data_IF_118868352100
#
_entry.id   IF_118868352100
#
_cell.length_a   1.000
_cell.length_b   1.000
_cell.length_c   1.000
_cell.angle_alpha   90.00
_cell.angle_beta   90.00
_cell.angle_gamma   90.00
#
_symmetry.space_group_name_H-M   'P 1'
#
loop_
_entity.id
_entity.type
_entity.pdbx_description
1 polymer ?
#
# COMPACT_ATOMS: atom_id res chain seq x y z
N UNK A 1 -19.75 4.27 -42.42
CA UNK A 1 -21.37 5.14 -42.48
C UNK A 1 -20.73 6.18 -41.59
N UNK A 2 -20.74 7.72 -41.79
CA UNK A 2 -20.88 8.91 -40.98
C UNK A 2 -19.82 9.10 -40.29
N UNK A 3 -19.13 9.85 -40.81
CA UNK A 3 -18.84 11.48 -40.31
C UNK A 3 -19.36 12.61 -39.64
N UNK A 4 -19.48 13.01 -38.68
CA UNK A 4 -19.08 14.97 -38.97
C UNK A 4 -19.21 15.40 -37.38
N UNK A 5 -17.88 16.22 -36.96
CA UNK A 5 -17.42 17.22 -37.48
C UNK A 5 -18.44 18.43 -37.21
N UNK A 6 -17.36 19.75 -36.93
CA UNK A 6 -18.07 21.03 -37.76
C UNK A 6 -18.36 22.11 -36.04
N UNK A 7 -18.01 22.65 -35.69
CA UNK A 7 -17.05 23.94 -36.50
C UNK A 7 -16.46 25.21 -35.42
N UNK A 8 -14.94 25.60 -35.43
CA UNK A 8 -14.59 26.67 -35.99
C UNK A 8 -15.16 28.14 -36.51
N UNK A 9 -14.37 28.77 -35.35
CA UNK A 9 -14.33 30.25 -35.98
C UNK A 9 -13.09 31.65 -36.52
N UNK A 10 -12.56 31.16 -37.36
CA UNK A 10 -12.17 32.66 -38.22
C UNK A 10 -11.59 33.03 -37.39
N UNK A 11 -10.20 33.86 -38.12
CA UNK A 11 -8.98 34.67 -38.11
C UNK A 11 -9.49 35.92 -38.66
N UNK A 12 -8.97 37.05 -38.42
CA UNK A 12 -8.71 38.31 -39.05
C UNK A 12 -7.31 38.69 -39.21
N UNK A 13 -7.16 39.09 -40.24
CA UNK A 13 -5.72 39.18 -40.57
C UNK A 13 -5.41 40.89 -40.98
N UNK A 14 -4.20 41.28 -40.31
CA UNK A 14 -3.90 42.58 -41.53
C UNK A 14 -2.04 42.87 -40.97
N UNK A 15 -0.89 43.11 -41.92
CA UNK A 15 -0.79 43.31 -42.63
C UNK A 15 0.30 44.48 -41.45
N UNK A 16 1.32 44.63 -41.74
CA UNK A 16 2.57 44.95 -42.43
C UNK A 16 3.74 45.35 -42.19
N UNK A 17 5.05 44.24 -42.41
CA UNK A 17 6.36 44.87 -42.40
C UNK A 17 6.56 46.19 -42.63
N UNK A 18 7.47 46.85 -42.52
CA UNK A 18 8.08 48.16 -43.13
C UNK A 18 9.46 48.72 -42.30
N UNK A 19 10.55 48.34 -42.74
CA UNK A 19 11.53 48.92 -42.46
C UNK A 19 11.70 50.84 -42.10
N UNK A 20 12.26 51.10 -41.44
CA UNK A 20 12.81 52.63 -41.61
C UNK A 20 14.26 52.90 -41.33
N UNK A 21 14.40 53.61 -42.53
CA UNK A 21 15.40 54.26 -43.42
C UNK A 21 16.22 55.28 -42.29
N UNK A 22 16.91 55.48 -42.20
CA UNK A 22 18.48 56.96 -42.23
C UNK A 22 17.89 58.02 -43.36
N UNK A 23 17.39 59.11 -42.74
CA UNK A 23 18.48 60.42 -43.40
C UNK A 23 18.04 61.93 -42.67
N UNK A 24 19.34 62.54 -42.35
CA UNK A 24 19.42 63.64 -42.44
C UNK A 24 18.03 64.77 -43.19
N UNK A 25 18.26 65.72 -42.04
CA UNK A 25 19.27 67.08 -42.36
C UNK A 25 18.47 67.92 -41.51
N UNK A 26 19.64 69.38 -41.17
CA UNK A 26 19.45 70.87 -40.74
C UNK A 26 19.18 71.55 -39.96
N UNK A 27 20.61 71.78 -39.11
CA UNK A 27 20.54 73.22 -38.55
C UNK A 27 19.39 74.28 -39.82
N UNK A 28 19.18 75.52 -38.70
CA UNK A 28 19.54 76.66 -38.00
C UNK A 28 19.73 77.37 -36.87
N UNK A 29 21.15 77.96 -36.18
CA UNK A 29 21.09 79.30 -35.57
C UNK A 29 20.54 79.83 -34.57
N UNK A 30 21.35 80.34 -33.88
CA UNK A 30 21.40 81.84 -33.08
C UNK A 30 20.22 82.55 -32.13
N UNK A 31 20.84 82.66 -30.92
CA UNK A 31 20.83 83.98 -30.56
C UNK A 31 22.05 84.40 -29.66
N UNK A 32 22.81 85.25 -29.34
CA UNK A 32 23.53 86.18 -28.37
C UNK A 32 22.22 86.31 -27.32
N UNK A 33 23.19 86.59 -26.12
CA UNK A 33 23.49 88.12 -25.43
C UNK A 33 23.78 87.60 -23.70
N UNK A 34 24.29 88.02 -22.74
CA UNK A 34 25.55 89.26 -23.09
C UNK A 34 26.62 89.21 -21.92
N UNK A 35 27.35 89.40 -21.53
CA UNK A 35 28.16 89.90 -20.69
C UNK A 35 28.10 90.37 -18.95
N UNK A 36 29.18 90.48 -18.23
CA UNK A 36 30.32 91.43 -17.57
C UNK A 36 31.02 90.41 -16.64
N UNK A 37 32.03 90.69 -16.88
CA UNK A 37 33.65 91.59 -16.66
C UNK A 37 33.76 91.12 -14.85
N UNK A 38 35.42 91.26 -14.92
CA UNK A 38 36.14 91.79 -15.15
C UNK A 38 37.49 91.27 -14.57
N UNK A 39 38.42 91.25 -16.04
CA UNK A 39 40.03 91.55 -15.78
C UNK A 39 40.97 90.73 -14.54
N UNK A 40 42.35 90.76 -14.70
CA UNK A 40 42.92 90.86 -15.50
C UNK A 40 44.35 90.95 -15.12
N UNK A 41 45.83 90.16 -15.29
CA UNK A 41 46.97 90.87 -15.48
C UNK A 41 47.99 89.82 -15.63
N UNK A 42 49.40 89.13 -16.40
CA UNK A 42 49.69 89.71 -17.56
C UNK A 42 50.66 88.56 -17.23
N UNK A 43 50.45 87.54 -19.35
CA UNK A 43 51.35 88.25 -20.00
C UNK A 43 53.60 88.10 -19.74
N UNK A 44 53.78 87.33 -20.41
CA UNK A 44 54.81 87.44 -21.37
C UNK A 44 55.35 86.53 -22.66
N UNK A 45 54.93 87.22 -23.66
CA UNK A 45 54.98 86.65 -25.02
C UNK A 45 56.66 86.37 -25.50
N UNK A 46 57.00 85.80 -26.14
CA UNK A 46 58.00 86.25 -27.70
C UNK A 46 57.53 85.02 -28.73
N UNK A 47 57.53 85.34 -29.61
CA UNK A 47 56.54 84.43 -30.68
C UNK A 47 58.28 84.63 -31.90
N UNK A 48 57.96 83.09 -32.07
CA UNK A 48 58.34 82.45 -33.62
C UNK A 48 59.88 82.91 -34.26
N UNK A 49 60.50 81.66 -34.86
CA UNK A 49 59.95 81.66 -36.23
C UNK A 49 60.30 80.47 -36.76
N UNK A 50 59.75 80.64 -38.17
CA UNK A 50 59.63 79.40 -39.23
C UNK A 50 60.78 78.41 -39.01
N UNK A 51 60.81 76.97 -39.28
CA UNK A 51 61.29 76.61 -40.17
C UNK A 51 61.49 75.21 -40.40
N UNK A 52 61.35 74.22 -41.49
CA UNK A 52 61.40 73.35 -42.19
C UNK A 52 60.27 72.04 -42.04
N UNK A 53 60.27 71.77 -43.35
CA UNK A 53 59.50 70.39 -43.32
C UNK A 53 60.52 69.09 -43.32
N UNK A 54 60.05 68.04 -42.03
CA UNK A 54 60.07 66.79 -41.76
C UNK A 54 58.74 66.17 -41.95
N UNK A 55 59.49 65.18 -43.02
CA UNK A 55 58.82 64.07 -43.64
C UNK A 55 58.56 62.68 -42.47
N UNK A 56 57.50 62.83 -41.68
CA UNK A 56 57.37 61.98 -40.28
C UNK A 56 56.51 60.60 -41.37
N UNK A 57 57.62 59.53 -41.47
CA UNK A 57 57.88 58.44 -41.55
C UNK A 57 56.26 57.80 -40.24
N UNK A 58 55.14 57.51 -40.64
CA UNK A 58 54.34 56.39 -39.84
C UNK A 58 55.37 55.30 -40.03
N UNK A 59 56.24 55.07 -38.97
CA UNK A 59 56.13 53.88 -38.13
C UNK A 59 55.73 53.58 -37.90
N UNK A 60 55.20 51.77 -38.43
CA UNK A 60 54.23 50.91 -37.71
C UNK A 60 54.78 50.02 -36.70
N UNK A 61 54.12 50.96 -35.52
CA UNK A 61 54.81 50.97 -34.18
C UNK A 61 54.41 49.36 -33.97
N UNK A 62 55.60 48.14 -34.31
CA UNK A 62 55.34 46.77 -33.97
C UNK A 62 55.10 47.45 -32.75
N UNK A 63 54.38 46.65 -32.03
CA UNK A 63 53.31 46.49 -30.70
C UNK A 63 54.65 45.41 -30.05
N UNK A 64 54.95 45.86 -28.71
CA UNK A 64 56.00 45.14 -28.86
C UNK A 64 55.39 43.46 -27.99
N UNK A 65 56.24 42.84 -28.98
CA UNK A 65 55.76 40.73 -28.73
C UNK A 65 55.14 40.66 -27.43
N UNK A 66 55.75 41.18 -26.24
CA UNK A 66 55.43 41.26 -24.84
C UNK A 66 53.68 41.99 -24.72
N UNK A 67 53.52 42.37 -25.20
CA UNK A 67 52.02 43.05 -24.75
C UNK A 67 50.68 42.11 -25.28
N UNK A 68 50.91 41.35 -26.49
CA UNK A 68 50.31 40.67 -27.37
C UNK A 68 50.28 39.52 -26.25
N UNK A 69 51.48 38.91 -26.03
CA UNK A 69 51.53 37.93 -25.12
C UNK A 69 50.94 37.90 -23.56
N UNK A 70 51.18 38.94 -22.77
CA UNK A 70 50.12 39.69 -21.74
C UNK A 70 48.85 39.59 -22.11
N UNK A 71 48.20 40.07 -22.93
CA UNK A 71 46.85 39.85 -23.31
C UNK A 71 46.25 38.58 -23.44
N UNK A 72 47.43 37.76 -24.59
CA UNK A 72 47.18 36.46 -24.41
C UNK A 72 47.04 35.26 -23.05
N UNK A 73 47.83 35.94 -22.09
CA UNK A 73 48.00 35.44 -20.74
C UNK A 73 46.28 35.93 -19.89
N UNK A 74 46.31 36.86 -19.98
CA UNK A 74 45.40 37.28 -19.53
C UNK A 74 43.89 37.14 -19.77
N UNK A 75 44.09 36.74 -21.32
CA UNK A 75 42.54 35.95 -21.97
C UNK A 75 42.43 34.70 -21.39
N UNK A 76 43.61 34.12 -21.66
CA UNK A 76 43.50 32.55 -20.71
C UNK A 76 43.28 32.51 -19.05
N UNK A 77 44.11 33.61 -18.33
CA UNK A 77 43.40 33.15 -17.31
C UNK A 77 41.90 33.59 -16.88
N UNK A 78 41.57 35.09 -17.74
CA UNK A 78 40.07 34.81 -17.79
C UNK A 78 39.52 33.85 -17.90
N UNK A 79 39.78 33.21 -19.33
CA UNK A 79 39.07 31.78 -19.83
C UNK A 79 38.98 30.50 -18.75
N UNK A 80 40.40 30.74 -18.33
CA UNK A 80 40.22 29.58 -17.23
C UNK A 80 39.41 30.22 -15.61
N UNK A 81 39.31 30.97 -15.34
CA UNK A 81 38.67 31.68 -14.47
C UNK A 81 36.97 31.57 -14.91
N UNK A 82 36.91 31.74 -15.78
CA UNK A 82 35.16 31.66 -16.72
C UNK A 82 34.67 30.14 -16.90
N UNK A 83 35.72 29.07 -17.86
CA UNK A 83 35.43 27.73 -17.24
C UNK A 83 35.16 27.07 -16.17
N UNK A 84 36.17 27.47 -14.92
CA UNK A 84 36.23 26.79 -13.96
C UNK A 84 34.62 28.01 -12.94
N UNK A 85 34.22 28.66 -13.53
CA UNK A 85 32.74 28.95 -12.61
C UNK A 85 31.83 28.43 -12.66
N UNK A 86 31.58 27.43 -14.00
CA UNK A 86 30.60 26.85 -14.86
C UNK A 86 30.69 25.53 -13.69
N UNK A 87 31.73 24.94 -13.40
CA UNK A 87 32.00 24.15 -12.47
C UNK A 87 31.81 24.39 -11.54
N UNK A 88 30.87 25.24 -10.46
CA UNK A 88 30.78 25.30 -9.08
C UNK A 88 30.00 24.34 -8.61
N UNK A 89 30.31 23.83 -7.19
CA UNK A 89 29.46 23.06 -6.70
C UNK A 89 29.32 23.80 -5.40
N UNK A 90 28.33 23.08 -4.59
CA UNK A 90 28.68 23.75 -2.82
C UNK A 90 27.69 22.66 -2.08
N UNK A 91 28.33 21.34 -1.46
CA UNK A 91 28.04 20.81 0.00
C UNK A 91 27.44 21.75 1.25
N UNK A 92 26.38 21.20 1.65
CA UNK A 92 25.61 21.80 3.03
C UNK A 92 25.32 20.72 3.87
N UNK A 93 26.29 20.78 5.16
CA UNK A 93 26.21 19.89 5.80
C UNK A 93 24.80 20.23 7.03
N UNK A 94 23.61 19.62 7.34
CA UNK A 94 22.87 20.15 8.23
C UNK A 94 22.66 19.35 9.45
N UNK A 95 22.98 19.77 10.15
CA UNK A 95 22.19 19.52 11.64
C UNK A 95 20.95 19.49 12.03
N UNK A 96 19.84 18.62 11.99
CA UNK A 96 18.60 18.85 12.38
C UNK A 96 18.84 19.20 13.77
N UNK A 97 17.58 20.01 14.07
CA UNK A 97 17.30 20.17 15.52
C UNK A 97 16.51 18.77 16.15
N UNK A 98 17.43 18.13 17.42
CA UNK A 98 17.28 17.13 18.23
C UNK A 98 16.34 17.26 19.65
N UNK A 99 15.32 16.28 20.20
CA UNK A 99 14.98 16.52 21.47
C UNK A 99 15.02 14.57 22.38
N UNK A 100 15.45 14.80 23.26
CA UNK A 100 15.27 14.01 23.72
C UNK A 100 13.84 13.63 24.55
N UNK A 101 13.08 12.59 24.20
CA UNK A 101 11.74 12.26 25.13
C UNK A 101 11.82 11.22 25.74
N UNK A 102 11.66 10.42 27.30
CA UNK A 102 10.89 9.35 27.66
C UNK A 102 9.20 9.16 27.91
N UNK A 103 8.67 8.36 27.65
CA UNK A 103 7.80 7.59 27.44
C UNK A 103 6.99 6.62 28.38
N UNK A 104 5.84 6.62 28.97
CA UNK A 104 5.15 6.08 29.56
C UNK A 104 3.53 5.91 29.79
N UNK A 105 3.60 6.39 28.68
CA UNK A 105 2.13 6.92 28.07
C UNK A 105 1.22 6.00 27.35
N UNK A 106 -0.24 6.04 27.22
CA UNK A 106 -1.10 5.31 26.61
C UNK A 106 -2.07 6.17 25.43
N UNK A 107 -2.22 6.20 24.34
CA UNK A 107 -2.65 6.49 23.06
C UNK A 107 -3.50 6.13 22.67
N UNK A 108 -4.81 6.57 22.63
CA UNK A 108 -5.84 6.14 21.67
C UNK A 108 -5.97 6.44 20.53
N UNK A 109 -5.58 5.21 19.78
CA UNK A 109 -5.75 4.74 18.31
C UNK A 109 -7.24 4.85 17.72
N UNK A 110 -7.87 5.19 16.80
CA UNK A 110 -9.20 4.35 16.18
C UNK A 110 -9.37 4.53 14.60
N UNK A 111 -10.03 2.97 13.96
CA UNK A 111 -10.41 2.78 12.67
C UNK A 111 -10.61 4.04 11.84
N UNK A 112 -12.01 4.96 12.55
CA UNK A 112 -12.34 6.29 11.89
C UNK A 112 -11.91 7.15 12.98
N UNK A 113 -10.69 7.53 13.24
CA UNK A 113 -10.03 8.58 13.74
C UNK A 113 -10.84 10.24 12.92
N UNK A 114 -11.26 10.97 13.85
CA UNK A 114 -11.48 12.77 13.73
C UNK A 114 -10.05 13.30 13.62
N UNK A 115 -9.85 14.64 12.68
CA UNK A 115 -8.65 15.46 12.54
C UNK A 115 -8.18 15.79 14.12
N UNK A 116 -6.95 15.32 14.05
CA UNK A 116 -6.19 15.61 15.59
C UNK A 116 -5.94 14.22 16.56
N UNK A 117 -7.19 13.47 16.16
CA UNK A 117 -6.63 11.62 16.96
C UNK A 117 -5.60 10.76 16.06
N UNK A 118 -5.46 9.95 16.52
CA UNK A 118 -4.69 8.51 15.90
C UNK A 118 -5.35 7.65 15.07
N UNK A 119 -5.15 7.68 13.36
CA UNK A 119 -5.61 6.74 12.85
C UNK A 119 -4.89 5.30 12.97
N UNK A 120 -5.40 4.38 12.43
CA UNK A 120 -4.67 2.91 12.08
C UNK A 120 -5.59 2.45 11.03
N UNK A 121 -4.94 1.67 10.64
CA UNK A 121 -5.20 0.58 9.44
C UNK A 121 -5.33 -0.77 9.84
N UNK A 122 -6.04 -1.61 9.23
CA UNK A 122 -6.02 -3.19 9.68
C UNK A 122 -5.48 -3.86 8.16
N UNK A 123 -4.43 -4.51 7.74
CA UNK A 123 -3.69 -5.21 6.90
C UNK A 123 -4.29 -6.68 7.08
N UNK A 124 -4.98 -7.18 5.93
CA UNK A 124 -5.46 -8.49 6.42
C UNK A 124 -4.67 -9.44 5.37
N UNK A 125 -3.55 -10.29 5.17
CA UNK A 125 -3.65 -11.67 4.61
C UNK A 125 -4.60 -12.83 4.28
N UNK A 126 -4.13 -13.45 3.45
CA UNK A 126 -4.38 -14.83 4.26
C UNK A 126 -3.88 -16.06 3.44
N UNK A 127 -3.42 -16.99 3.58
CA UNK A 127 -2.57 -17.94 3.16
C UNK A 127 -2.84 -19.35 3.40
N UNK A 128 -3.01 -20.14 2.46
CA UNK A 128 -3.27 -21.63 2.53
C UNK A 128 -2.06 -22.29 2.10
N UNK A 129 -1.02 -23.34 2.64
CA UNK A 129 -0.50 -24.34 2.39
C UNK A 129 -1.10 -25.83 2.27
N UNK A 130 -0.54 -26.53 2.16
CA UNK A 130 -1.06 -28.21 1.74
C UNK A 130 0.42 -28.87 1.87
N UNK A 131 0.55 -29.75 2.87
CA UNK A 131 1.36 -31.13 2.74
C UNK A 131 0.77 -32.79 2.68
N UNK A 132 1.80 -33.09 2.41
CA UNK A 132 1.59 -34.55 1.38
C UNK A 132 2.28 -35.14 2.97
N UNK A 133 1.06 -36.27 3.88
CA UNK A 133 1.44 -37.50 4.73
C UNK A 133 1.34 -38.58 3.86
N UNK A 134 2.17 -39.51 4.52
CA UNK A 134 1.84 -41.10 4.41
C UNK A 134 0.82 -41.47 4.98
N UNK A 135 -0.40 -42.74 5.01
CA UNK A 135 -1.02 -42.90 5.73
C UNK A 135 -0.52 -44.47 6.21
N UNK A 136 -0.34 -44.93 7.25
CA UNK A 136 0.81 -46.25 7.59
C UNK A 136 -0.32 -46.87 8.52
N UNK A 137 -1.10 -46.17 9.19
CA UNK A 137 -2.22 -46.67 9.82
C UNK A 137 -3.56 -47.54 9.22
N UNK A 138 -4.42 -48.52 10.00
CA UNK A 138 -5.08 -48.92 8.97
C UNK A 138 -6.94 -48.73 10.25
N UNK A 139 -7.56 -48.28 9.70
CA UNK A 139 -8.81 -47.89 10.68
C UNK A 139 -10.08 -48.13 9.35
N UNK A 140 -10.98 -49.26 10.06
CA UNK A 140 -12.04 -49.83 9.48
C UNK A 140 -12.99 -48.48 9.53
N UNK A 141 -12.99 -48.05 8.56
CA UNK A 141 -14.06 -46.38 8.07
C UNK A 141 -15.52 -47.41 7.77
N UNK A 142 -16.97 -46.79 8.37
CA UNK A 142 -17.90 -47.49 8.48
C UNK A 142 -18.98 -46.20 8.36
N UNK A 143 -19.25 -45.58 6.78
CA UNK A 143 -19.72 -44.63 6.42
C UNK A 143 -21.27 -45.48 5.82
N UNK A 144 -22.50 -44.33 6.47
CA UNK A 144 -23.43 -45.02 5.72
C UNK A 144 -23.83 -43.89 4.20
N UNK A 145 -24.47 -44.97 3.40
CA UNK A 145 -24.87 -43.96 2.20
C UNK A 145 -25.60 -43.03 2.90
N UNK A 146 -26.48 -42.06 2.14
CA UNK A 146 -27.39 -40.71 2.40
C UNK A 146 -27.61 -40.06 0.97
N UNK A 147 -28.88 -39.38 0.91
CA UNK A 147 -29.80 -38.88 -0.36
C UNK A 147 -30.70 -38.78 0.38
N UNK A 148 -31.49 -38.02 -0.90
CA UNK A 148 -32.80 -37.49 -0.71
C UNK A 148 -34.11 -38.39 -2.12
N UNK A 149 -35.07 -38.76 -0.90
CA UNK A 149 -36.50 -39.55 -1.71
C UNK A 149 -37.55 -38.35 -1.14
N UNK A 150 -38.06 -38.28 -2.23
CA UNK A 150 -39.70 -37.73 -2.16
C UNK A 150 -41.02 -38.93 -1.71
N UNK A 151 -41.36 -38.49 -0.61
CA UNK A 151 -42.61 -39.35 0.03
C UNK A 151 -43.81 -39.06 -0.64
N UNK A 152 -44.67 -40.35 -0.77
CA UNK A 152 -45.99 -39.61 -1.10
C UNK A 152 -47.08 -40.30 -0.66
N UNK A 153 -48.16 -39.61 0.09
CA UNK A 153 -49.39 -40.32 0.66
C UNK A 153 -50.62 -39.92 -0.57
N UNK A 154 -50.82 -41.30 -0.87
CA UNK A 154 -52.35 -41.29 -1.73
C UNK A 154 -52.99 -42.31 -1.20
N UNK A 155 -53.31 -42.59 -0.02
CA UNK A 155 -54.01 -43.35 0.69
C UNK A 155 -55.38 -42.14 0.98
N UNK A 156 -55.24 -40.93 1.70
CA UNK A 156 -56.43 -40.21 2.28
C UNK A 156 -56.34 -38.66 2.34
N UNK A 157 -57.09 -38.19 2.69
CA UNK A 157 -56.77 -36.63 2.49
C UNK A 157 -56.04 -35.79 3.88
N UNK A 158 -56.11 -36.85 4.82
CA UNK A 158 -55.41 -36.89 5.92
C UNK A 158 -54.22 -37.23 6.28
N UNK A 159 -53.37 -36.10 6.61
CA UNK A 159 -52.05 -36.06 6.65
C UNK A 159 -51.35 -36.94 7.39
N UNK A 160 -49.89 -37.64 7.47
CA UNK A 160 -49.81 -38.76 7.72
C UNK A 160 -48.09 -37.91 8.67
N UNK A 161 -47.85 -38.41 9.86
CA UNK A 161 -46.62 -38.22 10.62
C UNK A 161 -45.66 -39.17 10.35
N UNK A 162 -44.68 -39.12 9.95
CA UNK A 162 -43.84 -40.54 9.97
C UNK A 162 -42.48 -39.68 10.75
N UNK A 163 -42.30 -40.41 11.73
CA UNK A 163 -41.43 -40.31 13.20
C UNK A 163 -39.81 -40.76 12.93
N UNK A 164 -38.84 -40.26 13.52
CA UNK A 164 -37.17 -40.75 13.44
C UNK A 164 -37.11 -42.07 13.03
N UNK A 165 -36.49 -42.54 12.80
CA UNK A 165 -35.97 -43.77 12.00
C UNK A 165 -37.23 -44.81 11.58
N UNK A 166 -38.13 -43.79 10.65
CA UNK A 166 -38.66 -44.87 10.08
C UNK A 166 -38.22 -45.27 8.97
N UNK A 167 -38.89 -46.63 8.71
CA UNK A 167 -37.92 -47.39 7.75
C UNK A 167 -38.60 -47.62 6.21
N UNK A 168 -37.65 -47.15 5.38
CA UNK A 168 -38.29 -47.17 3.97
C UNK A 168 -36.84 -48.05 3.11
N UNK A 169 -37.87 -49.26 2.37
CA UNK A 169 -37.37 -50.76 1.87
C UNK A 169 -37.18 -50.52 0.10
N UNK A 170 -36.26 -50.45 -0.22
CA UNK A 170 -35.73 -50.32 -1.53
C UNK A 170 -36.71 -51.59 -2.16
N UNK A 171 -36.86 -52.16 -3.60
CA UNK A 171 -37.12 -52.78 -4.31
C UNK A 171 -36.15 -54.98 -4.19
N UNK A 172 -34.81 -54.06 -3.67
CA UNK A 172 -33.74 -54.73 -2.73
C UNK A 172 -33.27 -55.50 -2.21
N UNK A 173 -34.52 -54.99 -1.30
CA UNK A 173 -34.70 -55.61 0.43
C UNK A 173 -33.59 -54.40 1.18
N UNK A 174 -33.25 -53.24 0.63
CA UNK A 174 -32.33 -52.46 1.51
C UNK A 174 -32.92 -51.85 2.07
N UNK A 175 -32.63 -51.35 3.59
CA UNK A 175 -33.52 -50.16 4.31
C UNK A 175 -32.71 -49.15 4.64
N UNK A 176 -33.52 -48.26 4.42
CA UNK A 176 -33.35 -46.54 4.65
C UNK A 176 -34.21 -45.91 6.03
N UNK A 177 -33.31 -44.88 6.00
CA UNK A 177 -33.86 -44.15 7.53
C UNK A 177 -34.08 -43.58 7.37
N UNK A 178 -35.26 -42.53 7.74
CA UNK A 178 -35.09 -40.59 7.96
C UNK A 178 -34.87 -40.29 9.60
N UNK A 179 -33.98 -39.13 8.93
CA UNK A 179 -33.24 -38.94 10.34
C UNK A 179 -33.91 -37.69 11.38
N UNK A 180 -34.87 -36.93 10.89
CA UNK A 180 -36.01 -36.31 11.35
C UNK A 180 -37.79 -36.92 11.39
N UNK A 181 -38.74 -36.43 11.94
CA UNK A 181 -39.48 -36.55 11.63
C UNK A 181 -40.66 -35.87 10.91
N UNK A 182 -41.29 -36.12 9.94
CA UNK A 182 -41.88 -35.71 8.87
C UNK A 182 -43.25 -35.81 8.46
N UNK A 183 -44.21 -34.97 7.96
CA UNK A 183 -45.15 -34.93 7.62
C UNK A 183 -45.45 -34.87 6.43
N UNK A 184 -46.13 -35.94 5.90
CA UNK A 184 -46.48 -36.10 5.01
C UNK A 184 -48.10 -36.09 4.57
N UNK A 185 -48.51 -34.89 3.79
CA UNK A 185 -49.75 -34.11 3.16
C UNK A 185 -50.81 -35.33 2.71
N UNK A 186 -52.20 -35.39 3.12
CA UNK A 186 -52.51 -35.59 2.68
C UNK A 186 -53.04 -35.46 0.67
N UNK A 187 -53.95 -36.47 0.26
CA UNK A 187 -54.07 -36.22 -1.15
C UNK A 187 -55.06 -35.06 -1.39
N UNK A 188 -55.03 -34.07 -2.13
CA UNK A 188 -55.53 -32.93 -2.33
C UNK A 188 -55.90 -32.74 -3.98
N UNK A 189 -57.29 -32.41 -4.17
CA UNK A 189 -58.12 -31.94 -5.41
C UNK A 189 -57.59 -31.19 -5.92
N UNK A 190 -56.87 -31.07 -7.00
CA UNK A 190 -56.52 -30.38 -8.13
C UNK A 190 -57.30 -29.94 -9.24
N UNK A 191 -58.10 -29.30 -10.05
CA UNK A 191 -58.53 -29.02 -11.29
C UNK A 191 -59.99 -30.33 -11.17
N UNK A 192 -60.26 -31.26 -10.24
CA UNK A 192 -61.49 -32.74 -10.02
C UNK A 192 -60.37 -33.58 -9.88
N UNK A 193 -59.03 -33.14 -10.40
CA UNK A 193 -57.92 -34.97 -10.18
C UNK A 193 -58.02 -35.19 -9.06
N UNK A 194 -57.20 -36.10 -8.33
CA UNK A 194 -56.84 -36.70 -7.07
C UNK A 194 -55.17 -36.32 -7.44
N UNK A 195 -54.57 -35.67 -6.64
CA UNK A 195 -53.05 -35.50 -6.61
C UNK A 195 -52.31 -36.12 -5.44
N UNK A 196 -51.92 -37.45 -5.63
CA UNK A 196 -51.26 -37.68 -4.01
C UNK A 196 -50.67 -36.13 -3.23
N UNK A 197 -50.42 -36.10 -2.15
CA UNK A 197 -49.69 -35.34 -0.62
C UNK A 197 -48.09 -36.18 -1.14
N UNK A 198 -47.06 -35.04 -0.91
CA UNK A 198 -45.77 -35.15 -1.06
C UNK A 198 -44.76 -34.36 -0.30
N UNK A 199 -43.92 -35.10 0.51
CA UNK A 199 -42.92 -34.45 1.12
C UNK A 199 -41.46 -35.08 0.61
N UNK A 200 -40.39 -33.90 0.29
CA UNK A 200 -38.94 -33.92 0.35
C UNK A 200 -38.32 -34.79 1.67
N UNK A 201 -37.49 -35.66 1.55
CA UNK A 201 -36.80 -35.79 3.36
C UNK A 201 -35.33 -36.44 3.12
N UNK A 202 -34.57 -36.32 3.99
CA UNK A 202 -32.94 -36.58 3.63
C UNK A 202 -33.49 -38.34 4.26
N UNK A 203 -32.66 -39.18 3.32
CA UNK A 203 -32.61 -40.76 3.79
C UNK A 203 -30.95 -41.04 3.96
N UNK A 204 -31.18 -41.80 5.36
CA UNK A 204 -29.55 -42.60 5.68
C UNK A 204 -29.80 -44.07 5.69
N UNK A 205 -29.38 -45.09 4.96
CA UNK A 205 -28.53 -46.43 4.87
C UNK A 205 -28.80 -47.14 6.32
N UNK A 206 -29.34 -48.27 6.78
CA UNK A 206 -29.53 -48.83 8.22
C UNK A 206 -28.11 -49.02 8.51
N UNK A 207 -27.14 -49.59 7.77
CA UNK A 207 -25.92 -50.04 7.87
C UNK A 207 -24.57 -49.73 7.02
N UNK A 208 -23.64 -49.33 7.23
CA UNK A 208 -22.47 -48.83 6.35
C UNK A 208 -22.01 -50.00 5.13
N UNK A 209 -21.91 -49.32 3.96
CA UNK A 209 -21.42 -50.08 3.01
C UNK A 209 -21.72 -49.64 1.63
N UNK A 210 -20.74 -49.99 0.44
CA UNK A 210 -20.83 -49.34 -0.64
C UNK A 210 -22.57 -50.12 -1.27
N UNK A 211 -22.93 -51.32 -0.92
CA UNK A 211 -24.20 -52.12 -0.77
C UNK A 211 -25.43 -51.10 -1.03
N UNK A 212 -25.80 -49.83 -0.38
CA UNK A 212 -26.42 -49.10 -0.19
C UNK A 212 -26.30 -47.78 -1.04
N UNK A 213 -25.44 -47.50 -1.65
CA UNK A 213 -25.38 -46.37 -3.04
C UNK A 213 -26.15 -46.87 -4.40
N UNK A 214 -26.88 -45.87 -4.38
CA UNK A 214 -28.22 -45.82 -5.49
C UNK A 214 -28.10 -44.57 -6.51
N UNK A 215 -27.93 -45.35 -7.79
CA UNK A 215 -28.09 -44.02 -8.63
C UNK A 215 -29.71 -43.76 -9.30
N UNK A 216 -30.10 -42.62 -8.73
CA UNK A 216 -31.46 -41.80 -9.11
C UNK A 216 -31.84 -43.02 -10.97
N UNK A 217 -30.74 -42.96 -11.86
CA UNK A 217 -30.70 -43.83 -12.94
C UNK A 217 -31.12 -45.60 -12.57
N UNK A 218 -30.76 -45.95 -11.93
CA UNK A 218 -30.98 -47.30 -11.12
C UNK A 218 -32.05 -47.65 -10.43
N UNK A 219 -32.69 -46.99 -10.03
CA UNK A 219 -33.74 -47.17 -9.24
C UNK A 219 -34.84 -47.67 -9.66
N UNK A 220 -35.23 -48.97 -9.56
CA UNK A 220 -35.83 -50.04 -9.66
C UNK A 220 -37.42 -50.12 -8.71
N UNK A 221 -38.46 -49.82 -9.43
CA UNK A 221 -39.39 -49.25 -8.69
C UNK A 221 -39.66 -48.32 -7.18
N UNK A 222 -40.61 -48.09 -6.32
CA UNK A 222 -40.65 -47.18 -5.29
C UNK A 222 -40.40 -47.84 -3.73
N UNK A 223 -39.93 -47.18 -2.88
CA UNK A 223 -39.45 -47.38 -1.49
C UNK A 223 -40.38 -47.33 -1.05
N UNK A 224 -40.97 -49.05 -0.16
CA UNK A 224 -42.24 -49.22 0.73
C UNK A 224 -42.03 -48.76 2.14
N UNK A 225 -42.44 -48.32 2.68
CA UNK A 225 -42.70 -47.93 4.05
C UNK A 225 -42.70 -49.58 5.10
N UNK A 226 -41.63 -49.91 5.44
CA UNK A 226 -41.65 -51.28 6.03
C UNK A 226 -42.68 -51.17 7.23
N UNK A 227 -42.63 -50.53 7.73
CA UNK A 227 -43.89 -50.23 9.47
C UNK A 227 -45.20 -50.44 8.78
N UNK A 228 -45.57 -50.31 7.49
CA UNK A 228 -47.05 -50.17 6.95
C UNK A 228 -47.44 -51.56 6.37
N UNK A 229 -46.34 -52.38 6.36
CA UNK A 229 -46.91 -54.11 6.01
C UNK A 229 -47.71 -54.41 6.65
N UNK A 230 -48.66 -54.95 5.43
CA UNK A 230 -50.11 -55.88 6.33
C UNK A 230 -51.53 -54.96 6.81
N UNK A 231 -50.95 -54.04 6.56
CA UNK A 231 -52.05 -52.82 5.95
C UNK A 231 -52.58 -52.31 4.97
N UNK A 232 -53.32 -51.46 4.42
CA UNK A 232 -54.35 -50.83 3.03
C UNK A 232 -52.87 -49.60 2.77
N UNK A 233 -52.91 -48.78 4.21
CA UNK A 233 -51.48 -47.98 3.77
C UNK A 233 -50.20 -48.44 3.07
N UNK A 234 -49.91 -49.49 3.47
CA UNK A 234 -48.60 -49.92 2.52
C UNK A 234 -48.71 -50.09 0.93
N UNK A 235 -49.91 -50.06 0.26
CA UNK A 235 -50.04 -49.96 -0.61
C UNK A 235 -50.61 -48.72 -1.94
N UNK A 236 -50.76 -47.74 -0.68
CA UNK A 236 -50.77 -46.63 -1.19
C UNK A 236 -49.86 -45.10 -0.69
N UNK A 237 -48.71 -45.97 0.48
CA UNK A 237 -47.65 -44.42 0.32
C UNK A 237 -46.77 -45.48 0.03
N UNK A 238 -46.10 -44.37 -0.70
CA UNK A 238 -44.47 -44.95 -1.15
C UNK A 238 -43.28 -43.78 -1.68
N UNK A 239 -41.92 -44.25 -1.65
CA UNK A 239 -40.99 -43.29 -2.18
C UNK A 239 -40.13 -43.03 -3.29
N UNK A 240 -39.71 -42.37 -4.06
CA UNK A 240 -38.91 -42.25 -4.72
C UNK A 240 -37.50 -41.14 -4.63
N UNK A 241 -36.53 -41.56 -5.49
CA UNK A 241 -35.46 -41.13 -5.13
C UNK A 241 -35.65 -39.56 -6.04
N UNK A 242 -35.10 -38.75 -5.32
CA UNK A 242 -34.85 -37.52 -6.16
C UNK A 242 -33.13 -37.13 -6.54
N UNK A 243 -32.47 -37.70 -5.29
CA UNK A 243 -31.23 -37.42 -5.58
C UNK A 243 -30.54 -38.97 -5.51
N UNK A 244 -29.30 -39.12 -5.62
CA UNK A 244 -28.25 -40.88 -5.85
C UNK A 244 -28.27 -40.94 -4.15
N UNK A 245 -28.19 -42.03 -3.86
CA UNK A 245 -27.61 -42.28 -2.45
C UNK A 245 -26.46 -42.48 -2.45
N UNK A 246 -25.22 -41.59 -1.88
CA UNK A 246 -23.98 -41.98 -2.15
C UNK A 246 -23.05 -42.10 -0.77
N UNK A 247 -22.16 -42.29 -0.73
CA UNK A 247 -21.01 -42.26 0.37
C UNK A 247 -20.84 -43.23 1.58
N UNK A 248 -22.16 -44.04 1.09
CA UNK A 248 -22.04 -45.59 1.92
C UNK A 248 -20.53 -46.42 1.50
N UNK A 249 -19.96 -46.18 2.67
CA UNK A 249 -18.46 -47.31 2.01
C UNK A 249 -18.15 -47.91 3.75
N UNK A 250 -17.69 -49.63 3.44
CA UNK A 250 -17.09 -50.08 5.02
C UNK A 250 -15.96 -51.01 4.30
N UNK A 251 -15.04 -50.85 4.83
CA UNK A 251 -13.51 -51.11 4.46
C UNK A 251 -12.21 -50.76 5.46
N UNK A 252 -11.20 -51.36 5.29
CA UNK A 252 -9.70 -50.93 5.52
C UNK A 252 -9.42 -49.60 4.59
N UNK A 253 -9.40 -48.33 5.73
CA UNK A 253 -9.02 -47.19 4.93
C UNK A 253 -7.64 -46.78 5.78
N UNK A 254 -6.45 -46.72 4.77
CA UNK A 254 -5.54 -46.19 5.23
C UNK A 254 -5.81 -44.85 6.09
N UNK A 255 -4.87 -44.43 7.24
CA UNK A 255 -4.84 -43.35 8.00
C UNK A 255 -4.06 -42.87 8.00
N UNK A 256 -3.28 -41.63 8.44
CA UNK A 256 -2.34 -41.01 9.19
C UNK A 256 -1.93 -40.95 10.35
N UNK A 257 -1.23 -41.70 10.64
CA UNK A 257 -1.02 -41.26 12.53
C UNK A 257 -1.51 -40.21 13.29
N UNK A 258 -2.37 -39.80 14.24
CA UNK A 258 -2.80 -38.79 15.16
C UNK A 258 -1.26 -37.86 15.33
N UNK A 259 -0.74 -38.47 15.89
CA UNK A 259 0.65 -37.99 16.21
C UNK A 259 1.70 -37.01 14.59
N UNK A 260 1.52 -38.26 14.04
CA UNK A 260 2.35 -37.44 12.93
C UNK A 260 1.18 -36.44 12.13
N UNK A 261 -0.03 -36.82 12.38
CA UNK A 261 -0.84 -35.66 11.81
C UNK A 261 -1.04 -34.30 12.62
N UNK A 262 -0.57 -34.36 13.75
CA UNK A 262 -0.59 -33.17 14.85
C UNK A 262 0.85 -32.38 14.63
N UNK A 263 1.74 -33.20 14.37
CA UNK A 263 3.00 -32.58 14.18
C UNK A 263 3.26 -32.13 12.98
N UNK A 264 2.53 -32.94 11.73
CA UNK A 264 2.48 -32.55 10.56
C UNK A 264 2.12 -30.95 10.44
N UNK A 265 0.42 -30.62 10.91
CA UNK A 265 0.18 -29.81 11.19
C UNK A 265 0.80 -28.16 12.06
N UNK A 266 0.94 -28.73 13.33
CA UNK A 266 1.89 -27.81 13.79
C UNK A 266 3.06 -27.12 12.85
N UNK A 267 3.72 -28.09 12.60
CA UNK A 267 5.01 -27.55 11.27
C UNK A 267 4.54 -26.38 9.96
N UNK A 268 3.33 -26.63 9.49
CA UNK A 268 3.14 -26.21 7.97
C UNK A 268 2.41 -25.25 8.98
N UNK A 269 1.77 -24.90 10.47
CA UNK A 269 1.34 -23.81 10.54
C UNK A 269 2.61 -22.88 11.79
N UNK A 270 3.17 -23.51 11.33
CA UNK A 270 4.71 -22.34 11.77
C UNK A 270 4.84 -22.20 10.14
N UNK A 271 5.42 -22.45 9.22
CA UNK A 271 5.40 -21.95 8.19
C UNK A 271 4.47 -20.99 7.32
N UNK A 272 3.64 -21.19 7.54
CA UNK A 272 2.23 -20.24 7.36
C UNK A 272 2.33 -18.87 8.32
N UNK A 273 2.46 -18.90 9.74
CA UNK A 273 3.42 -17.58 10.46
C UNK A 273 4.33 -17.31 9.74
N UNK A 274 5.55 -17.91 9.58
CA UNK A 274 6.61 -17.13 9.09
C UNK A 274 6.47 -16.39 7.64
N UNK A 275 5.71 -17.20 6.58
CA UNK A 275 5.48 -16.41 5.13
C UNK A 275 4.40 -15.36 5.30
N UNK A 276 3.63 -15.32 5.82
CA UNK A 276 2.39 -14.40 6.31
C UNK A 276 3.25 -12.92 6.52
N UNK A 277 3.84 -13.30 7.84
CA UNK A 277 4.83 -12.28 8.41
C UNK A 277 5.88 -11.58 7.18
N UNK A 278 6.58 -12.31 6.62
CA UNK A 278 7.34 -11.83 5.50
C UNK A 278 6.66 -11.18 4.10
N UNK A 279 5.46 -11.80 4.09
CA UNK A 279 4.75 -10.87 2.82
C UNK A 279 4.07 -9.63 3.55
N UNK A 280 3.55 -9.89 4.73
CA UNK A 280 3.24 -8.68 5.28
C UNK A 280 3.97 -7.47 5.28
N UNK A 281 5.05 -7.16 5.71
CA UNK A 281 6.76 -6.40 5.42
C UNK A 281 6.87 -6.44 4.06
N UNK A 282 6.50 -7.50 2.83
CA UNK A 282 6.82 -6.53 1.49
C UNK A 282 5.71 -6.07 0.78
N UNK A 283 4.76 -6.24 1.71
CA UNK A 283 3.49 -5.87 1.12
C UNK A 283 3.24 -4.19 1.44
N UNK A 284 3.56 -4.01 2.95
CA UNK A 284 3.22 -2.87 3.59
C UNK A 284 3.48 -1.20 2.91
N UNK A 285 2.57 -0.64 3.06
CA UNK A 285 3.12 0.81 2.08
C UNK A 285 4.16 1.15 3.14
N UNK A 286 4.80 2.05 2.14
CA UNK A 286 6.28 2.52 2.70
C UNK A 286 5.83 3.64 3.59
N UNK A 287 4.99 4.37 3.55
CA UNK A 287 4.84 5.28 4.58
C UNK A 287 4.22 5.11 5.85
N UNK A 288 3.79 3.70 6.29
CA UNK A 288 3.09 3.01 6.89
C UNK A 288 4.26 2.25 8.28
N UNK A 289 3.40 2.16 9.01
CA UNK A 289 4.78 1.07 10.41
C UNK A 289 3.53 0.48 11.03
N UNK A 290 4.24 -0.87 10.87
CA UNK A 290 4.03 -2.20 11.95
C UNK A 290 5.09 -2.27 13.17
N UNK A 291 3.75 -1.91 14.22
CA UNK A 291 4.59 -2.25 15.32
C UNK A 291 4.80 -3.43 16.00
N UNK A 292 5.94 -3.72 16.67
CA UNK A 292 6.25 -5.43 17.27
C UNK A 292 4.37 -5.11 18.16
N UNK A 293 4.19 -6.17 18.27
CA UNK A 293 2.91 -7.40 18.58
C UNK A 293 2.20 -6.41 18.48
N UNK A 294 2.31 -5.71 16.99
CA UNK A 294 0.90 -5.16 16.73
C UNK A 294 0.14 -6.11 15.81
N UNK A 295 0.24 -7.44 15.45
CA UNK A 295 -0.14 -8.51 14.64
C UNK A 295 -0.78 -9.74 15.41
N UNK A 296 -1.56 -10.09 14.51
CA UNK A 296 -2.38 -11.17 15.01
C UNK A 296 -2.69 -12.41 13.95
N UNK A 297 -3.08 -13.78 14.60
CA UNK A 297 -3.29 -14.48 13.33
C UNK A 297 -4.90 -15.02 13.61
N UNK A 298 -5.86 -14.97 13.22
CA UNK A 298 -6.91 -15.79 13.11
C UNK A 298 -6.79 -17.00 13.41
N UNK A 299 -8.07 -17.99 14.03
CA UNK A 299 -7.90 -19.27 14.06
C UNK A 299 -7.70 -19.95 13.05
N UNK A 300 -6.86 -20.63 12.94
CA UNK A 300 -6.89 -21.93 11.89
C UNK A 300 -7.53 -22.92 11.61
N UNK A 301 -8.37 -21.98 10.19
CA UNK A 301 -9.36 -23.73 9.86
C UNK A 301 -8.56 -24.75 8.84
N UNK A 302 -8.91 -25.96 9.67
CA UNK A 302 -8.25 -27.12 8.65
C UNK A 302 -9.37 -27.29 7.80
N UNK A 303 -8.89 -27.40 6.83
CA UNK A 303 -10.10 -27.41 5.52
C UNK A 303 -9.98 -29.35 5.22
N UNK A 304 -10.99 -29.91 4.73
CA UNK A 304 -11.43 -30.94 5.17
C UNK A 304 -9.99 -31.67 3.96
N UNK A 305 -9.45 -33.11 4.63
CA UNK A 305 -8.21 -33.63 4.30
C UNK A 305 -8.50 -34.26 3.04
N UNK A 306 -7.67 -34.29 1.89
CA UNK A 306 -8.06 -35.60 0.58
C UNK A 306 -6.71 -36.19 0.21
N UNK A 307 -7.78 -37.24 0.03
CA UNK A 307 -6.67 -38.43 -0.18
C UNK A 307 -6.45 -38.76 -1.78
N UNK A 308 -4.98 -38.57 -1.68
CA UNK A 308 -4.40 -38.90 -2.92
C UNK A 308 -4.27 -39.91 -3.18
N UNK A 309 -5.15 -40.99 -3.63
CA UNK A 309 -4.79 -42.82 -3.97
C UNK A 309 -4.88 -43.02 -2.01
N UNK A 310 -4.55 -44.32 -2.32
CA UNK A 310 -5.06 -45.25 -0.56
C UNK A 310 -4.12 -45.17 -0.16
N UNK A 311 -2.45 -44.40 -0.38
CA UNK A 311 -1.73 -44.01 0.88
C UNK A 311 -1.18 -42.80 1.07
N UNK A 312 -1.46 -41.70 0.19
CA UNK A 312 -1.30 -40.34 0.44
C UNK A 312 -2.65 -39.59 0.89
N UNK A 313 -2.48 -38.95 2.34
CA UNK A 313 -3.27 -37.66 2.35
C UNK A 313 -2.62 -36.41 2.63
N UNK A 314 -3.64 -35.49 1.67
CA UNK A 314 -2.90 -33.60 1.91
C UNK A 314 -3.84 -33.11 2.68
N UNK A 315 -3.24 -32.73 3.80
CA UNK A 315 -3.57 -31.72 4.78
C UNK A 315 -3.10 -29.97 4.27
N UNK A 316 -4.70 -29.21 4.89
CA UNK A 316 -4.74 -28.64 4.40
C UNK A 316 -4.80 -26.84 5.35
N UNK A 317 -4.18 -26.43 5.77
CA UNK A 317 -4.36 -25.47 6.75
C UNK A 317 -4.29 -24.08 6.03
N UNK A 318 -4.93 -23.15 6.39
CA UNK A 318 -5.70 -21.72 5.93
C UNK A 318 -5.34 -21.02 7.74
N UNK A 319 -4.64 -19.57 7.54
CA UNK A 319 -4.75 -19.10 8.18
C UNK A 319 -4.72 -17.23 7.97
N UNK A 320 -5.70 -16.74 8.56
CA UNK A 320 -5.70 -14.93 8.04
C UNK A 320 -4.86 -14.25 9.07
N UNK A 321 -3.78 -13.54 8.67
CA UNK A 321 -2.82 -12.41 9.34
C UNK A 321 -3.41 -11.16 9.21
N UNK A 322 -3.65 -10.72 10.47
CA UNK A 322 -4.12 -8.96 10.65
C UNK A 322 -2.86 -8.28 11.22
N UNK A 323 -2.31 -7.70 10.68
CA UNK A 323 -1.34 -6.28 10.71
C UNK A 323 -2.29 -5.17 11.19
N UNK A 324 -2.05 -4.90 12.64
CA UNK A 324 -2.22 -2.85 12.25
C UNK A 324 -1.41 -2.12 12.60
N UNK A 325 -1.66 -0.93 11.17
CA UNK A 325 -0.31 -0.61 11.06
C UNK A 325 -0.99 0.99 11.09
N UNK A 326 0.05 2.24 11.00
CA UNK A 326 0.00 3.31 11.20
C UNK A 326 1.11 3.92 10.14
N UNK A 327 0.23 4.93 9.89
CA UNK A 327 1.20 6.57 9.37
C UNK A 327 2.04 6.57 10.08
N UNK A 328 3.54 6.79 9.35
CA UNK A 328 4.19 6.94 10.35
C UNK A 328 4.80 8.50 10.83
N UNK A 329 4.02 9.45 9.58
CA UNK A 329 4.41 10.32 9.82
C UNK A 329 3.24 11.22 10.73
N UNK A 330 2.04 10.44 10.95
CA UNK A 330 1.10 11.17 11.98
C UNK A 330 1.35 10.76 12.89
N UNK A 331 2.09 8.43 13.28
CA UNK A 331 1.99 8.49 14.49
C UNK A 331 3.44 9.70 15.20
N UNK A 332 4.43 10.16 14.64
CA UNK A 332 5.36 10.28 14.97
C UNK A 332 4.72 11.82 15.10
N UNK A 333 4.00 12.78 14.79
CA UNK A 333 3.81 14.09 15.28
C UNK A 333 2.35 13.80 16.21
N UNK A 334 1.49 12.75 16.27
CA UNK A 334 0.68 12.25 17.44
C UNK A 334 1.42 12.36 18.70
N UNK A 335 2.54 11.45 18.58
CA UNK A 335 3.06 11.32 20.07
C UNK A 335 3.73 12.52 20.54
N UNK A 336 4.55 13.32 19.30
CA UNK A 336 5.50 14.52 19.92
C UNK A 336 4.71 15.89 20.29
N UNK A 337 3.39 15.76 19.45
CA UNK A 337 2.57 17.20 20.01
C UNK A 337 2.02 16.72 21.43
N UNK A 338 1.53 15.34 21.80
CA UNK A 338 1.00 14.90 22.84
C UNK A 338 2.40 15.08 24.21
N UNK A 339 3.36 15.07 24.15
CA UNK A 339 4.79 14.74 24.38
C UNK A 339 5.48 16.30 25.11
N UNK A 340 5.66 17.08 23.72
CA UNK A 340 6.17 18.13 24.04
C UNK A 340 5.14 19.24 23.64
N UNK A 341 4.95 20.19 25.14
CA UNK A 341 4.15 21.51 24.71
C UNK A 341 4.58 22.44 23.88
N UNK A 342 5.46 22.61 23.53
CA UNK A 342 6.40 23.40 22.50
C UNK A 342 6.63 23.05 20.93
N UNK A 343 5.69 22.07 20.47
CA UNK A 343 5.45 21.84 19.47
C UNK A 343 5.20 22.19 18.28
N UNK A 344 6.11 22.51 17.61
CA UNK A 344 5.96 23.53 16.32
C UNK A 344 5.07 23.05 15.05
N UNK A 345 4.39 22.20 15.11
CA UNK A 345 3.84 21.08 14.18
C UNK A 345 4.55 20.60 12.86
N UNK A 346 5.72 21.07 12.89
CA UNK A 346 7.00 20.69 11.95
C UNK A 346 7.22 19.06 12.00
N UNK A 347 7.22 18.24 10.63
CA UNK A 347 7.46 16.98 10.58
C UNK A 347 8.72 16.77 10.95
N UNK A 348 8.14 15.63 11.95
CA UNK A 348 9.50 14.71 13.08
C UNK A 348 9.56 13.41 12.69
N UNK A 349 10.61 12.99 12.88
CA UNK A 349 10.66 11.39 12.99
C UNK A 349 11.47 11.06 14.41
N UNK A 350 11.05 9.82 14.67
CA UNK A 350 10.64 8.70 16.24
C UNK A 350 12.07 7.51 15.80
N UNK A 351 13.12 7.90 16.88
CA UNK A 351 14.16 7.24 16.57
C UNK A 351 14.12 6.66 18.11
N UNK A 352 12.82 5.32 17.99
CA UNK A 352 12.73 4.45 19.57
C UNK A 352 14.20 3.93 19.65
N UNK A 353 14.62 3.94 21.02
CA UNK A 353 15.50 2.62 21.65
C UNK A 353 15.21 1.13 21.32
N UNK A 354 16.48 0.84 22.16
CA UNK A 354 16.46 -0.47 21.66
C UNK A 354 15.50 -1.65 22.82
N UNK A 355 15.23 -0.60 23.56
CA UNK A 355 14.32 -1.28 24.98
C UNK A 355 13.19 -0.78 25.18
N UNK A 356 12.79 0.03 24.35
CA UNK A 356 11.44 0.63 23.95
C UNK A 356 10.16 -0.37 23.83
N UNK A 357 9.73 -1.14 25.04
CA UNK A 357 8.23 -1.53 24.65
C UNK A 357 6.98 -0.96 24.26
N UNK A 358 6.56 -1.73 23.34
CA UNK A 358 5.68 -1.60 22.57
C UNK A 358 4.62 -2.32 22.34
N UNK A 359 3.56 -2.22 23.12
CA UNK A 359 2.38 -2.80 23.26
C UNK A 359 1.14 -2.39 22.93
N UNK A 360 0.06 -2.96 22.03
CA UNK A 360 -1.23 -2.75 21.78
C UNK A 360 -2.04 -3.65 22.56
N UNK A 361 -3.42 -3.13 22.90
CA UNK A 361 -4.03 -3.60 23.76
C UNK A 361 -5.85 -3.50 22.86
N UNK A 362 -6.62 -4.17 23.10
CA UNK A 362 -7.81 -3.65 22.80
C UNK A 362 -8.78 -2.78 23.96
N UNK A 363 -9.31 -2.13 24.27
CA UNK A 363 -10.25 -1.46 24.88
C UNK A 363 -11.52 -2.68 25.51
N UNK A 364 -11.90 -3.01 24.34
CA UNK A 364 -13.19 -4.49 24.24
C UNK A 364 -12.21 -5.59 24.53
N UNK A 365 -12.76 -6.23 25.75
CA UNK A 365 -12.40 -7.43 25.73
C UNK A 365 -13.39 -8.88 24.64
N UNK A 366 -14.40 -7.93 23.99
CA UNK A 366 -15.17 -8.96 23.47
C UNK A 366 -15.47 -8.78 22.24
N UNK A 367 -14.27 -8.80 21.51
CA UNK A 367 -13.83 -8.40 20.22
C UNK A 367 -12.72 -9.36 20.14
N UNK A 368 -11.66 -9.46 18.72
CA UNK A 368 -10.26 -9.58 18.31
C UNK A 368 -9.81 -8.12 18.22
N UNK A 369 -8.53 -7.73 18.46
CA UNK A 369 -8.34 -6.04 18.31
C UNK A 369 -8.19 -5.38 16.88
N UNK A 370 -8.26 -6.48 15.73
CA UNK A 370 -8.61 -6.05 14.40
C UNK A 370 -9.97 -5.92 13.86
N UNK A 371 -10.92 -6.02 14.68
CA UNK A 371 -12.51 -5.63 14.36
C UNK A 371 -12.90 -4.69 15.63
N UNK A 372 -11.97 -4.36 16.46
CA UNK A 372 -12.53 -3.30 17.56
C UNK A 372 -12.40 -1.78 16.80
N UNK A 373 -13.42 -0.77 17.25
CA UNK A 373 -13.28 0.45 16.50
C UNK A 373 -12.18 1.68 17.01
N UNK A 374 -11.40 1.10 18.28
CA UNK A 374 -10.32 1.46 19.40
C UNK A 374 -9.57 0.83 20.04
N UNK A 375 -8.14 1.52 19.71
CA UNK A 375 -7.12 0.59 20.83
C UNK A 375 -6.38 0.90 21.28
N UNK A 376 -5.70 0.38 22.28
CA UNK A 376 -4.97 1.51 23.09
C UNK A 376 -3.16 0.71 22.67
N UNK A 377 -2.69 2.05 22.70
CA UNK A 377 -0.97 1.39 22.33
C UNK A 377 -0.18 2.27 23.12
N UNK A 378 0.04 1.57 23.96
CA UNK A 378 1.05 1.70 25.02
C UNK A 378 2.78 1.58 24.59
N UNK A 379 3.23 3.23 25.05
CA UNK A 379 4.62 3.40 25.06
C UNK A 379 5.86 3.25 25.93
N UNK A 380 6.44 2.74 26.24
CA UNK A 380 7.28 2.42 27.18
C UNK A 380 8.72 2.78 26.72
N UNK A 381 9.30 3.90 27.49
CA UNK A 381 11.12 3.96 26.97
C UNK A 381 11.25 5.29 26.35
N UNK A 382 12.25 5.15 25.56
CA UNK A 382 13.14 6.37 25.39
C UNK A 382 12.99 6.77 23.88
N UNK A 383 13.08 7.50 23.36
CA UNK A 383 13.26 7.92 21.75
C UNK A 383 14.34 9.34 21.78
N UNK A 384 14.58 9.56 20.44
CA UNK A 384 14.83 10.75 19.43
C UNK A 384 14.13 11.06 18.95
N UNK A 385 13.77 12.25 19.16
CA UNK A 385 13.08 13.02 18.23
C UNK A 385 13.97 14.34 17.14
N UNK A 386 13.84 13.70 16.20
CA UNK A 386 14.48 14.41 15.19
C UNK A 386 13.20 15.03 14.12
N UNK A 387 13.81 16.28 14.14
CA UNK A 387 12.89 16.98 13.10
C UNK A 387 13.32 17.16 11.97
N UNK A 388 12.66 16.91 10.72
CA UNK A 388 12.65 16.78 9.12
C UNK A 388 12.64 18.28 8.62
N UNK A 389 12.72 18.13 7.52
CA UNK A 389 13.07 19.56 6.70
C UNK A 389 12.86 18.99 5.24
N UNK A 390 11.98 19.98 4.17
CA UNK A 390 12.04 19.45 2.96
C UNK A 390 13.64 19.81 2.37
N UNK A 391 14.29 18.94 2.45
CA UNK A 391 15.84 18.90 1.67
C UNK A 391 15.68 19.98 -0.16
N UNK A 392 14.84 19.22 -0.62
CA UNK A 392 14.24 19.90 -2.55
C UNK A 392 13.93 21.15 -2.15
N UNK A 393 13.51 22.14 -0.98
CA UNK A 393 12.59 23.09 -1.02
C UNK A 393 14.25 24.26 -0.47
N UNK A 394 15.03 23.54 0.86
CA UNK A 394 16.14 24.16 1.14
C UNK A 394 16.97 24.30 -0.04
N UNK A 395 17.57 23.02 -0.87
CA UNK A 395 18.32 23.23 -2.06
C UNK A 395 17.85 24.57 -3.25
N UNK A 396 16.99 24.91 -3.44
CA UNK A 396 15.78 25.72 -4.49
C UNK A 396 16.22 26.65 -3.83
N UNK A 397 15.62 26.98 -2.02
CA UNK A 397 16.40 28.19 -1.56
C UNK A 397 17.78 28.92 -1.45
N UNK A 398 18.72 27.89 -1.57
CA UNK A 398 20.13 28.25 -1.57
C UNK A 398 20.40 28.67 -3.34
N UNK A 399 19.72 28.47 -4.01
CA UNK A 399 20.55 28.12 -5.31
C UNK A 399 20.43 29.69 -5.53
N UNK A 400 21.93 29.89 -6.27
CA UNK A 400 22.38 31.29 -6.29
C UNK A 400 22.31 31.96 -5.44
N UNK A 401 21.94 32.22 -4.33
CA UNK A 401 22.38 33.03 -3.12
C UNK A 401 23.60 33.07 -2.51
N UNK A 402 23.77 34.31 -1.86
CA UNK A 402 24.90 34.72 -1.29
C UNK A 402 25.39 33.55 0.32
N UNK A 403 27.05 33.64 0.01
CA UNK A 403 27.08 32.85 1.14
C UNK A 403 26.80 33.59 2.70
N UNK A 404 26.70 34.55 2.66
CA UNK A 404 26.33 35.52 3.80
C UNK A 404 24.89 35.28 4.01
N UNK A 405 24.12 34.83 3.34
CA UNK A 405 22.94 34.91 3.65
C UNK A 405 22.05 33.69 3.91
N UNK A 406 22.87 32.41 4.19
CA UNK A 406 23.10 31.34 4.73
C UNK A 406 22.06 31.52 6.28
N UNK A 407 22.80 31.89 7.10
CA UNK A 407 21.92 32.37 8.25
C UNK A 407 20.46 32.77 8.26
N UNK A 408 19.97 33.84 7.29
CA UNK A 408 18.56 34.07 7.41
C UNK A 408 17.86 32.77 6.28
N UNK A 409 18.95 32.29 5.46
CA UNK A 409 17.94 31.37 4.94
C UNK A 409 17.12 30.25 5.82
N UNK A 410 18.07 29.53 6.80
CA UNK A 410 18.32 28.64 7.72
C UNK A 410 17.46 28.76 8.90
N UNK A 411 16.97 29.90 9.38
CA UNK A 411 15.82 30.52 10.11
C UNK A 411 14.85 30.63 9.80
N UNK A 412 14.30 30.48 8.53
CA UNK A 412 12.89 30.03 8.03
C UNK A 412 12.38 28.69 7.92
N UNK A 413 13.43 27.72 8.39
CA UNK A 413 13.49 26.25 8.16
C UNK A 413 13.65 26.00 9.79
N UNK A 414 12.46 25.73 10.63
CA UNK A 414 12.91 25.41 11.95
C UNK A 414 13.12 24.24 12.69
N UNK A 415 13.11 23.24 11.39
CA UNK A 415 13.43 22.06 11.86
C UNK A 415 14.93 21.33 11.70
N UNK A 416 15.79 22.84 11.74
CA UNK A 416 17.47 22.93 11.53
C UNK A 416 17.56 24.01 12.61
N UNK A 417 18.72 23.23 13.68
CA UNK A 417 19.82 23.63 14.24
C UNK A 417 20.99 24.25 13.52
N UNK A 418 21.45 23.76 12.51
CA UNK A 418 22.90 24.54 12.24
C UNK A 418 23.10 24.03 10.93
N UNK A 419 23.10 24.39 10.40
CA UNK A 419 24.02 24.42 8.77
C UNK A 419 25.71 25.06 8.51
N UNK A 420 26.56 23.92 8.02
CA UNK A 420 27.67 24.00 7.48
C UNK A 420 27.83 23.96 6.02
N UNK A 421 28.07 25.24 5.58
CA UNK A 421 27.59 25.63 3.58
C UNK A 421 29.83 25.64 3.04
N UNK A 422 29.94 24.73 2.48
CA UNK A 422 31.14 24.52 1.71
C UNK A 422 30.92 24.71 0.18
N UNK A 423 31.68 25.91 -0.47
CA UNK A 423 31.93 25.88 -2.02
C UNK A 423 32.78 26.07 -2.10
N UNK A 424 32.71 25.30 -3.82
CA UNK A 424 33.78 24.96 -4.70
C UNK A 424 33.57 25.50 -5.80
N UNK A 425 34.57 26.53 -6.70
CA UNK A 425 36.20 26.56 -5.57
C UNK A 425 35.92 27.47 -4.79
N UNK A 426 36.69 27.95 -3.71
CA UNK A 426 36.89 28.65 -2.48
C UNK A 426 36.56 30.18 -2.48
N UNK A 427 36.94 30.23 -3.81
CA UNK A 427 36.79 31.98 -3.71
C UNK A 427 35.47 32.33 -4.25
N UNK A 428 34.55 31.57 -4.71
CA UNK A 428 33.07 32.09 -4.94
C UNK A 428 32.31 32.15 -3.57
N UNK A 429 31.54 33.67 -3.47
CA UNK A 429 30.58 34.02 -2.41
C UNK A 429 29.72 33.53 -2.60
N UNK A 430 28.97 32.69 -3.67
CA UNK A 430 27.69 32.32 -4.08
C UNK A 430 27.25 31.17 -4.02
N UNK A 431 26.42 30.45 -3.97
CA UNK A 431 25.86 29.10 -4.13
C UNK A 431 25.86 29.07 -5.63
N UNK A 432 25.91 27.97 -6.22
CA UNK A 432 25.68 27.26 -7.33
C UNK A 432 24.34 27.67 -7.64
N UNK A 433 24.18 28.46 -9.32
CA UNK A 433 22.67 29.07 -9.37
C UNK A 433 21.70 27.42 -9.92
N UNK A 434 21.95 26.12 -10.29
CA UNK A 434 21.54 24.90 -10.37
C UNK A 434 21.37 24.38 -9.08
N UNK A 435 20.13 24.16 -8.15
CA UNK A 435 20.10 23.23 -7.28
C UNK A 435 20.54 22.18 -7.21
N UNK A 436 21.09 21.02 -8.10
CA UNK A 436 21.26 19.87 -8.32
C UNK A 436 23.17 20.15 -8.02
N UNK A 437 23.71 20.87 -8.07
CA UNK A 437 24.72 21.38 -8.00
C UNK A 437 25.37 21.50 -6.19
N UNK A 438 24.09 21.58 -5.88
CA UNK A 438 24.14 21.96 -4.02
C UNK A 438 23.86 20.34 -3.60
N UNK A 439 24.90 19.69 -2.84
CA UNK A 439 24.62 18.36 -2.59
C UNK A 439 24.53 18.75 -0.66
N UNK A 440 23.10 17.84 -0.87
CA UNK A 440 23.23 18.70 1.29
C UNK A 440 23.45 16.88 1.54
N UNK A 441 24.12 17.13 3.10
CA UNK A 441 24.74 15.94 3.96
C UNK A 441 24.32 16.29 5.18
N UNK A 442 23.42 15.47 5.97
CA UNK A 442 22.72 14.83 7.02
C UNK A 442 24.12 14.87 7.68
N UNK A 443 24.18 15.77 8.69
CA UNK A 443 24.49 14.97 10.21
C UNK A 443 24.27 13.70 10.53
N UNK A 444 24.26 12.63 10.51
CA UNK A 444 24.20 11.81 11.20
C UNK A 444 25.23 11.49 12.51
N UNK A 445 24.91 11.96 13.77
CA UNK A 445 25.31 11.51 14.98
C UNK A 445 25.66 9.83 14.69
N UNK A 446 27.15 9.38 14.49
CA UNK A 446 27.11 8.01 14.61
C UNK A 446 26.87 7.48 16.54
N UNK A 447 25.94 6.93 16.33
CA UNK A 447 25.84 6.53 17.89
C UNK A 447 27.02 5.55 18.53
#
# INVERSE_FOLDING_TARGET
>A
MAKNIIQDVVVNNRRSIRQVSIERRRRPTQSKARKMEANEFEEKKKAEPASQETQKEIKKRNAPKMIIWTIALLSIIFLLFSVTSFFSTATVTVIPKTARIAFNDTYIAKKNALPGELRYEVMTLQKKMSKQLEATETENLKIKASGKIVVYNNFSEATQRLIINTRFESEEGLIYKIPKSIIVPGIKLVGGKKVPGSVETLIFADEPGEKYNMKVSDLKGDFKIAGFRGGKKYNFFYARLKTDIAGGSSGLVKKVPAKILDEARKELRADIKSELLKEAYAIKPQSSVLLADAYYYSDYASLPDKFLGADKIEINENAAFHGIIFDEAELNSYVVKNKLPDYDGVPVNLVLDDNTGVSLSDNSSAKPPWEGDSLSLSLKGGADVIWTYDEALLQKSLAGQRKSDLNRIISSFLGIAEVRAQVRPYWKRSFPSKPEKIKIENFSVKK
#
